data_IF_177518450155
#
_entry.id   IF_177518450155
#
_cell.length_a   1.000
_cell.length_b   1.000
_cell.length_c   1.000
_cell.angle_alpha   90.00
_cell.angle_beta   90.00
_cell.angle_gamma   90.00
#
_symmetry.space_group_name_H-M   'P 1'
#
loop_
_entity.id
_entity.type
_entity.pdbx_description
1 polymer ?
#
# COMPACT_ATOMS: atom_id res chain seq x y z
N UNK A 1 -4.95 -18.80 -11.99
CA UNK A 1 -5.59 -19.07 -10.79
C UNK A 1 -5.88 -17.19 -10.69
N UNK A 2 -6.93 -17.03 -11.09
CA UNK A 2 -7.80 -16.05 -11.39
C UNK A 2 -8.06 -14.91 -10.06
N UNK A 3 -7.94 -13.95 -9.43
CA UNK A 3 -8.09 -13.35 -8.25
C UNK A 3 -8.85 -12.45 -8.69
N UNK A 4 -10.46 -11.71 -8.45
CA UNK A 4 -10.98 -10.87 -8.33
C UNK A 4 -11.34 -10.06 -7.52
N UNK A 5 -11.13 -8.72 -7.58
CA UNK A 5 -11.57 -7.71 -6.31
C UNK A 5 -13.04 -7.33 -6.61
N UNK A 6 -13.71 -7.24 -5.59
CA UNK A 6 -15.39 -6.87 -5.70
C UNK A 6 -15.49 -5.63 -4.90
N UNK A 7 -15.95 -5.02 -5.17
CA UNK A 7 -15.56 -3.50 -4.48
C UNK A 7 -17.35 -3.88 -3.96
N UNK A 8 -17.70 -4.24 -2.38
CA UNK A 8 -19.09 -3.80 -1.80
C UNK A 8 -19.46 -2.75 -1.23
N UNK A 9 -20.69 -2.24 -1.74
CA UNK A 9 -21.48 -1.18 -1.11
C UNK A 9 -20.88 -0.44 0.28
N UNK A 10 -20.12 -1.64 1.16
CA UNK A 10 -20.10 -1.58 2.42
C UNK A 10 -18.63 -0.59 2.99
N UNK A 11 -17.75 -0.22 1.63
CA UNK A 11 -16.56 -0.54 1.83
C UNK A 11 -15.21 -1.21 2.61
N UNK A 12 -16.18 -2.69 2.77
CA UNK A 12 -14.73 -3.24 2.89
C UNK A 12 -14.29 -4.15 1.58
N UNK A 13 -13.12 -4.49 1.67
CA UNK A 13 -12.30 -4.58 1.19
C UNK A 13 -11.62 -6.25 1.24
N UNK A 14 -12.43 -7.45 0.67
CA UNK A 14 -12.01 -8.88 1.06
C UNK A 14 -10.47 -9.27 -0.10
N UNK A 15 -9.87 -10.12 0.33
CA UNK A 15 -9.01 -11.03 0.22
C UNK A 15 -8.42 -12.25 -0.20
N UNK A 16 -8.60 -12.63 -1.10
CA UNK A 16 -8.43 -13.97 -1.60
C UNK A 16 -7.06 -14.36 -1.73
N UNK A 17 -6.35 -14.85 -1.38
CA UNK A 17 -5.19 -15.09 -1.85
C UNK A 17 -5.16 -16.45 -2.38
N UNK A 18 -4.38 -17.00 -3.60
CA UNK A 18 -3.92 -17.90 -4.23
C UNK A 18 -2.43 -18.28 -4.80
N UNK A 19 -2.07 -18.97 -4.09
CA UNK A 19 -0.49 -19.83 -4.15
C UNK A 19 -0.24 -19.81 -5.15
N UNK A 20 1.01 -19.00 -5.89
CA UNK A 20 1.92 -19.61 -6.92
C UNK A 20 3.47 -18.28 -6.76
N UNK A 21 4.62 -18.83 -7.29
CA UNK A 21 5.41 -18.05 -6.89
C UNK A 21 5.79 -16.61 -7.26
N UNK A 22 5.80 -15.92 -6.96
CA UNK A 22 6.56 -14.48 -6.81
C UNK A 22 5.77 -14.22 -7.80
N UNK A 23 4.54 -13.58 -8.56
CA UNK A 23 4.41 -12.46 -10.00
C UNK A 23 4.33 -11.34 -8.55
N UNK A 24 4.48 -10.06 -8.82
CA UNK A 24 4.14 -8.84 -8.49
C UNK A 24 2.43 -9.05 -8.02
N UNK A 25 2.26 -9.07 -6.97
CA UNK A 25 0.82 -9.04 -6.43
C UNK A 25 -0.14 -7.79 -6.80
N UNK A 26 -0.76 -7.39 -7.41
CA UNK A 26 -1.31 -6.56 -8.04
C UNK A 26 -2.42 -5.99 -6.57
N UNK A 27 -2.13 -4.78 -6.48
CA UNK A 27 -3.12 -3.89 -5.23
C UNK A 27 -3.97 -2.43 -5.87
N UNK A 28 -3.85 -2.49 -6.77
CA UNK A 28 -4.78 -1.17 -7.59
C UNK A 28 -3.53 -0.42 -8.48
N UNK A 29 -4.78 1.09 -8.43
CA UNK A 29 -3.98 1.66 -9.28
C UNK A 29 -3.11 2.75 -8.97
N UNK A 30 -2.27 3.66 -9.60
CA UNK A 30 -1.82 4.61 -8.74
C UNK A 30 -2.51 5.79 -8.23
N UNK A 31 -3.16 6.45 -8.68
CA UNK A 31 -4.52 7.28 -8.21
C UNK A 31 -5.30 6.75 -7.38
N UNK A 32 -5.40 4.99 -6.87
CA UNK A 32 -6.19 4.82 -5.85
C UNK A 32 -5.16 4.88 -4.28
N UNK A 33 -3.70 4.45 -4.96
CA UNK A 33 -2.69 4.89 -3.89
C UNK A 33 -2.70 6.52 -3.76
N UNK A 34 -2.33 7.40 -4.64
CA UNK A 34 -2.23 8.60 -4.17
C UNK A 34 -3.51 9.16 -3.00
N UNK A 35 -5.01 8.21 -3.43
CA UNK A 35 -5.98 8.89 -2.93
C UNK A 35 -5.95 8.08 -1.51
N UNK A 36 -5.12 6.89 -1.07
CA UNK A 36 -4.57 6.46 0.17
C UNK A 36 -3.75 6.93 0.84
N UNK A 37 -2.89 7.71 0.26
CA UNK A 37 -2.14 8.09 1.42
C UNK A 37 -2.35 9.67 1.41
N UNK A 38 -2.89 10.59 1.11
CA UNK A 38 -4.15 11.12 1.38
C UNK A 38 -4.48 11.09 2.77
N UNK A 39 -5.47 9.87 2.77
CA UNK A 39 -6.42 9.37 3.77
C UNK A 39 -5.88 9.20 4.89
N UNK A 40 -4.19 8.31 4.99
CA UNK A 40 -3.89 8.46 5.42
C UNK A 40 -2.60 9.34 6.16
N UNK A 41 -2.48 10.44 5.75
CA UNK A 41 -1.83 11.86 6.06
C UNK A 41 -3.20 12.29 6.50
N UNK A 42 -3.90 12.39 6.33
CA UNK A 42 -5.16 13.16 6.94
C UNK A 42 -5.93 12.26 8.39
N UNK A 43 -5.86 11.11 8.35
CA UNK A 43 -6.01 10.72 9.35
C UNK A 43 -4.94 10.22 10.60
N UNK A 44 -3.27 10.43 9.94
CA UNK A 44 -2.21 10.55 10.96
C UNK A 44 -1.73 11.49 11.74
N UNK A 45 -2.13 13.27 11.03
CA UNK A 45 -2.73 14.47 11.82
C UNK A 45 -1.24 14.22 12.92
N UNK A 46 0.26 14.51 12.63
CA UNK A 46 0.84 15.50 13.88
C UNK A 46 1.33 14.59 14.17
N UNK A 47 1.21 12.62 14.05
CA UNK A 47 1.78 11.57 14.35
C UNK A 47 3.15 10.87 13.14
N UNK A 48 2.13 10.79 12.06
CA UNK A 48 3.48 10.30 10.91
C UNK A 48 3.20 10.89 9.70
N UNK A 49 4.01 11.18 8.95
CA UNK A 49 4.11 11.48 7.41
C UNK A 49 3.96 9.99 6.35
N UNK A 50 3.13 9.86 5.62
CA UNK A 50 3.36 8.43 4.33
C UNK A 50 3.67 9.55 3.42
N UNK A 51 4.72 8.82 2.52
CA UNK A 51 4.92 9.66 1.55
C UNK A 51 5.27 8.49 0.67
N UNK A 52 4.63 8.14 -0.73
CA UNK A 52 4.69 7.53 -2.06
C UNK A 52 5.26 8.25 -2.86
N UNK A 53 6.58 7.33 -3.29
CA UNK A 53 7.13 8.35 -4.04
C UNK A 53 8.29 7.32 -4.99
N UNK A 54 8.39 7.66 -6.32
CA UNK A 54 8.95 6.98 -7.37
C UNK A 54 11.05 7.04 -7.37
N UNK A 55 11.48 5.29 -6.81
CA UNK A 55 12.49 5.73 -7.02
C UNK A 55 13.84 5.54 -8.32
N UNK A 56 13.64 4.40 -8.89
CA UNK A 56 14.22 4.03 -10.29
C UNK A 56 13.38 3.40 -10.94
N UNK A 57 12.80 3.81 -12.01
CA UNK A 57 12.21 2.77 -12.89
C UNK A 57 10.84 2.69 -12.73
N UNK A 58 10.34 1.41 -12.86
CA UNK A 58 9.02 0.98 -11.83
C UNK A 58 8.96 0.76 -10.49
N UNK A 59 10.02 1.01 -9.89
CA UNK A 59 10.35 0.72 -8.36
C UNK A 59 9.84 1.78 -7.55
N UNK A 60 8.81 1.81 -6.71
CA UNK A 60 8.22 2.74 -6.03
C UNK A 60 8.59 2.72 -4.46
N UNK A 61 8.65 3.64 -3.55
CA UNK A 61 8.76 3.11 -1.72
C UNK A 61 7.50 3.91 -1.38
N UNK A 62 6.90 3.02 -0.28
CA UNK A 62 5.72 4.09 0.87
C UNK A 62 6.44 3.77 2.21
N UNK A 63 7.16 5.40 2.34
CA UNK A 63 7.68 5.66 3.41
C UNK A 63 7.10 6.18 4.51
N UNK A 64 6.77 5.75 6.11
CA UNK A 64 6.10 6.10 7.04
C UNK A 64 6.99 6.89 8.22
N UNK A 65 7.00 7.94 7.84
CA UNK A 65 8.03 9.48 8.92
C UNK A 65 7.23 9.13 10.12
N UNK A 66 7.95 8.71 11.43
CA UNK A 66 7.19 9.44 12.37
C UNK A 66 8.29 10.79 13.14
N UNK A 67 7.58 11.39 13.36
CA UNK A 67 7.84 12.79 13.74
C UNK A 67 8.92 12.80 15.15
N UNK A 68 8.92 11.88 16.05
CA UNK A 68 9.27 12.16 17.43
C UNK A 68 9.88 10.50 17.20
N UNK A 69 10.56 9.94 16.56
CA UNK A 69 11.13 8.65 16.15
C UNK A 69 12.28 8.55 15.29
N UNK A 70 13.44 8.36 15.50
CA UNK A 70 14.03 7.85 14.61
C UNK A 70 13.80 6.31 13.91
N UNK A 71 12.88 5.94 14.08
CA UNK A 71 12.42 4.92 13.56
C UNK A 71 11.42 5.37 12.18
N UNK A 72 11.67 4.52 11.14
CA UNK A 72 10.91 4.86 10.00
C UNK A 72 10.82 3.51 9.27
N UNK A 73 9.54 3.05 8.84
CA UNK A 73 8.90 2.05 8.03
C UNK A 73 8.80 2.00 7.20
N UNK A 74 9.33 1.42 6.29
CA UNK A 74 9.41 1.34 4.41
C UNK A 74 9.06 0.19 3.70
N UNK A 75 8.16 0.24 2.40
CA UNK A 75 8.06 -0.70 1.66
C UNK A 75 8.31 -0.28 0.32
N UNK A 76 8.71 -1.54 -0.67
CA UNK A 76 8.89 -1.27 -2.00
C UNK A 76 7.87 -1.74 -2.72
N UNK A 77 7.44 -1.00 -3.60
CA UNK A 77 6.39 -1.54 -4.70
C UNK A 77 6.94 -1.76 -5.68
N UNK A 78 6.19 -2.03 -6.89
CA UNK A 78 6.34 -2.05 -8.39
C UNK A 78 5.06 -1.09 -9.37
N UNK A 79 5.48 -0.18 -9.88
CA UNK A 79 4.25 0.57 -10.42
C UNK A 79 4.37 1.08 -12.52
N UNK A 80 3.62 0.08 -13.11
CA UNK A 80 4.03 -0.57 -13.95
C UNK A 80 2.52 -0.07 -14.80
N UNK A 81 2.68 1.09 -15.38
CA UNK A 81 1.62 1.96 -16.73
C UNK A 81 0.29 2.46 -15.80
N UNK A 82 0.66 2.81 -14.37
CA UNK A 82 -0.21 2.82 -13.37
C UNK A 82 -1.08 2.34 -13.01
N UNK A 83 -0.66 0.56 -13.25
CA UNK A 83 -0.76 -0.38 -11.87
C UNK A 83 0.59 -0.53 -10.31
N UNK A 84 -0.35 -1.29 -9.20
CA UNK A 84 0.73 -0.63 -8.75
C UNK A 84 0.71 -2.26 -7.89
N UNK A 85 1.82 -2.83 -7.40
CA UNK A 85 2.03 -4.40 -7.32
C UNK A 85 2.99 -4.37 -6.19
N UNK A 86 2.50 -5.17 -5.55
CA UNK A 86 3.06 -5.80 -3.84
C UNK A 86 4.48 -6.50 -4.40
N UNK A 87 5.83 -6.23 -4.03
CA UNK A 87 7.35 -7.11 -4.16
C UNK A 87 6.98 -8.23 -3.52
N UNK A 88 6.56 -8.13 -2.33
CA UNK A 88 6.62 -9.65 -1.38
C UNK A 88 5.41 -9.56 -0.49
N UNK A 89 4.74 -10.86 -0.06
CA UNK A 89 4.23 -10.59 1.18
C UNK A 89 4.54 -9.69 2.16
N UNK A 90 5.49 -9.60 2.23
CA UNK A 90 6.42 -8.07 3.77
C UNK A 90 5.04 -6.99 3.20
N UNK A 91 5.61 -6.65 2.31
CA UNK A 91 4.87 -5.01 1.58
C UNK A 91 3.10 -5.12 1.94
N UNK A 92 2.84 -6.34 1.54
CA UNK A 92 1.14 -6.92 2.06
C UNK A 92 0.56 -6.67 3.13
N UNK A 93 1.86 -7.26 4.59
CA UNK A 93 1.83 -7.08 6.27
C UNK A 93 2.40 -5.37 6.63
N UNK A 94 2.73 -5.05 5.90
CA UNK A 94 3.17 -3.52 5.93
C UNK A 94 1.75 -2.39 5.50
N UNK A 95 1.56 -3.07 4.64
CA UNK A 95 0.01 -2.27 4.50
C UNK A 95 -1.13 -2.39 5.34
N UNK A 96 -1.44 -3.73 5.16
CA UNK A 96 -2.16 -4.11 6.44
C UNK A 96 -1.91 -3.71 7.78
N UNK A 97 -0.49 -3.38 8.13
CA UNK A 97 -0.29 -2.78 9.33
C UNK A 97 -0.94 -1.41 9.25
N UNK A 98 -0.71 -0.67 8.32
CA UNK A 98 -1.06 1.04 8.29
C UNK A 98 -2.85 0.98 8.67
N UNK A 99 -3.54 0.12 7.18
CA UNK A 99 -4.75 0.25 7.41
C UNK A 99 -5.36 -0.42 8.48
N UNK A 100 -4.92 -1.63 9.62
CA UNK A 100 -5.17 -1.79 11.09
C UNK A 100 -5.71 -0.50 11.70
N UNK A 101 -4.00 0.04 12.16
CA UNK A 101 -3.99 1.17 12.62
C UNK A 101 -4.96 2.25 12.58
N UNK A 102 -5.41 2.43 11.28
CA UNK A 102 -6.53 3.91 10.97
C UNK A 102 -7.46 3.20 10.34
N UNK A 103 -7.88 1.90 10.70
CA UNK A 103 -9.24 1.21 10.17
C UNK A 103 -9.98 1.95 8.69
N UNK A 104 -8.67 2.27 7.70
CA UNK A 104 -9.48 2.47 6.27
C UNK A 104 -8.98 0.70 5.47
#
# INVERSE_FOLDING_TARGET
MDLSFNLNSDNELVVEAVAKPSGDLFLGTLEEFQKLIKTLNRKAKDEAEYVFQNMEKDFWVLQEDYHDSDEFDCAIFRVVKGEVYALSHDVLNFLNKIRNKFRV
#
